data_IF_888360261804
#
_entry.id   IF_888360261804
#
_cell.length_a   1.000
_cell.length_b   1.000
_cell.length_c   1.000
_cell.angle_alpha   90.00
_cell.angle_beta   90.00
_cell.angle_gamma   90.00
#
_symmetry.space_group_name_H-M   'P 1'
#
loop_
_entity.id
_entity.type
_entity.pdbx_description
1 polymer ?
#
# COMPACT_ATOMS: atom_id res chain seq x y z
N UNK A 1 8.14 -1.53 -18.99
CA UNK A 1 7.59 -2.45 -17.69
C UNK A 1 8.10 -1.18 -16.69
N UNK A 2 6.60 -0.71 -16.20
CA UNK A 2 7.27 -0.24 -14.72
C UNK A 2 8.12 -0.95 -13.87
N UNK A 3 9.51 -0.59 -12.84
CA UNK A 3 10.05 -1.42 -12.77
C UNK A 3 9.66 -0.57 -10.94
N UNK A 4 8.76 -1.76 -11.07
CA UNK A 4 8.00 -2.29 -9.40
C UNK A 4 9.58 -2.20 -8.64
N UNK A 5 9.27 -1.24 -8.06
CA UNK A 5 10.30 -1.51 -6.34
C UNK A 5 10.07 -2.53 -5.84
N UNK A 6 11.35 -3.48 -5.36
CA UNK A 6 10.68 -4.74 -4.56
C UNK A 6 10.03 -4.31 -3.33
N UNK A 7 9.09 -4.07 -3.05
CA UNK A 7 8.16 -3.53 -2.14
C UNK A 7 7.96 -4.44 -0.73
N UNK A 8 9.39 -4.77 -0.03
CA UNK A 8 10.18 -5.80 0.71
C UNK A 8 11.07 -4.57 1.35
N UNK A 9 10.79 -3.71 1.57
CA UNK A 9 11.53 -2.97 2.58
C UNK A 9 11.79 -3.65 3.71
N UNK A 10 12.73 -4.15 4.08
CA UNK A 10 13.29 -5.25 5.42
C UNK A 10 13.31 -4.12 6.56
N UNK A 11 11.83 -3.98 6.79
CA UNK A 11 11.84 -3.53 8.78
C UNK A 11 10.72 -4.45 9.24
N UNK A 12 11.85 -4.61 10.27
CA UNK A 12 11.02 -5.45 11.25
C UNK A 12 10.18 -4.77 12.24
N UNK A 13 10.11 -3.43 12.56
CA UNK A 13 8.89 -2.81 12.78
C UNK A 13 7.65 -2.65 12.02
N UNK A 14 7.80 -2.83 10.95
CA UNK A 14 6.74 -2.74 9.68
C UNK A 14 6.29 -3.96 9.90
N UNK A 15 7.13 -5.18 9.87
CA UNK A 15 6.89 -6.30 10.26
C UNK A 15 5.78 -6.93 11.31
N UNK A 16 6.84 -6.01 12.25
CA UNK A 16 5.87 -6.02 13.83
C UNK A 16 4.54 -5.68 13.94
N UNK A 17 4.03 -4.52 13.49
CA UNK A 17 3.09 -3.99 13.59
C UNK A 17 2.05 -5.17 12.47
N UNK A 18 2.29 -5.59 11.26
CA UNK A 18 1.23 -6.49 10.32
C UNK A 18 1.32 -7.81 11.37
N UNK A 19 2.50 -8.36 12.41
CA UNK A 19 2.25 -9.59 13.02
C UNK A 19 1.24 -9.39 13.77
N UNK A 20 1.05 -7.96 14.62
CA UNK A 20 -0.08 -7.89 15.96
C UNK A 20 -1.56 -8.18 14.79
N UNK A 21 -1.74 -7.76 13.49
CA UNK A 21 -3.13 -8.04 12.59
C UNK A 21 -3.44 -9.73 12.85
N UNK A 22 -2.32 -10.47 12.73
CA UNK A 22 -2.04 -11.84 12.66
C UNK A 22 -2.63 -12.67 13.78
N UNK A 23 -2.98 -14.04 13.79
CA UNK A 23 -2.88 -15.06 14.88
C UNK A 23 -1.83 -15.02 15.17
N UNK A 24 -1.68 -15.08 16.67
CA UNK A 24 0.02 -15.39 16.72
C UNK A 24 -0.07 -16.11 18.67
N UNK A 25 0.73 -16.39 18.96
CA UNK A 25 1.03 -17.53 19.89
C UNK A 25 2.63 -17.33 20.47
N UNK A 26 2.87 -17.42 21.52
CA UNK A 26 3.90 -17.36 22.75
C UNK A 26 4.73 -18.82 22.30
N UNK A 27 5.80 -19.29 21.80
CA UNK A 27 6.01 -20.21 21.75
C UNK A 27 6.67 -20.99 22.60
N UNK A 28 7.52 -20.13 22.64
CA UNK A 28 9.05 -19.96 24.19
C UNK A 28 9.46 -18.56 24.19
N UNK A 29 10.96 -18.66 25.10
CA UNK A 29 12.26 -17.82 25.13
C UNK A 29 13.35 -18.51 24.87
N UNK A 30 13.81 -17.53 24.32
CA UNK A 30 15.44 -17.66 23.39
C UNK A 30 16.24 -16.62 23.88
N UNK A 31 17.71 -17.15 23.65
CA UNK A 31 18.29 -15.78 23.87
C UNK A 31 19.52 -15.88 22.35
N UNK A 32 18.82 -14.12 22.18
CA UNK A 32 19.16 -14.05 20.58
C UNK A 32 20.02 -12.67 21.27
N UNK A 33 21.26 -12.89 20.70
CA UNK A 33 22.01 -11.63 20.83
C UNK A 33 22.28 -11.25 21.61
N UNK A 34 22.75 -12.24 22.65
CA UNK A 34 22.87 -11.97 24.08
C UNK A 34 21.89 -11.46 25.21
N UNK A 35 20.36 -10.89 24.07
CA UNK A 35 19.02 -11.09 24.76
C UNK A 35 18.23 -11.63 25.04
N UNK A 36 17.53 -11.70 25.62
CA UNK A 36 16.55 -12.65 26.54
C UNK A 36 14.98 -12.21 25.25
N UNK A 37 14.57 -13.00 24.36
CA UNK A 37 13.71 -12.64 23.30
C UNK A 37 12.42 -13.46 23.79
N UNK A 38 11.16 -13.53 23.63
CA UNK A 38 10.06 -13.98 23.62
C UNK A 38 10.01 -14.37 21.78
N UNK A 39 9.80 -15.62 21.86
CA UNK A 39 9.47 -16.36 20.48
C UNK A 39 8.20 -16.28 19.99
N UNK A 40 7.36 -15.61 19.72
CA UNK A 40 6.25 -15.60 19.09
C UNK A 40 5.85 -16.25 18.03
N UNK A 41 5.10 -17.43 17.67
CA UNK A 41 4.59 -18.06 16.27
C UNK A 41 3.56 -16.95 15.43
N UNK A 42 3.57 -16.66 14.66
CA UNK A 42 2.79 -15.64 13.59
C UNK A 42 2.31 -16.65 12.34
N UNK A 43 1.14 -16.51 12.39
CA UNK A 43 0.26 -17.58 11.65
C UNK A 43 -0.92 -16.79 10.61
N UNK A 44 -0.19 -16.36 9.30
CA UNK A 44 -0.95 -15.38 8.74
C UNK A 44 -2.71 -16.50 7.77
N UNK A 45 -3.12 -15.21 7.88
CA UNK A 45 -4.72 -15.92 7.04
C UNK A 45 -4.21 -16.73 5.70
N UNK A 46 -4.18 -17.54 5.66
CA UNK A 46 -3.74 -18.65 4.11
C UNK A 46 -2.33 -18.67 4.43
N UNK A 47 -1.72 -17.73 4.85
CA UNK A 47 -0.10 -18.11 5.35
C UNK A 47 0.71 -19.48 5.68
N UNK A 48 2.03 -19.42 5.68
CA UNK A 48 2.47 -20.45 6.59
C UNK A 48 3.23 -19.75 7.52
N UNK A 49 3.12 -20.56 8.91
CA UNK A 49 3.65 -20.00 9.76
C UNK A 49 5.03 -19.41 9.47
N UNK A 50 5.99 -18.04 10.54
CA UNK A 50 6.70 -17.76 10.74
C UNK A 50 7.11 -17.08 12.22
N UNK A 51 7.89 -17.00 12.66
CA UNK A 51 8.68 -16.44 13.62
C UNK A 51 9.71 -15.36 14.00
N UNK A 52 8.63 -14.46 15.10
CA UNK A 52 9.36 -12.98 15.26
C UNK A 52 10.13 -13.35 16.91
N UNK A 53 11.21 -12.98 17.06
CA UNK A 53 11.57 -12.77 18.14
C UNK A 53 12.08 -11.82 18.95
N UNK A 54 10.95 -11.20 19.93
CA UNK A 54 10.44 -9.82 20.59
C UNK A 54 11.82 -9.71 21.83
N UNK A 55 12.56 -8.88 21.80
CA UNK A 55 13.37 -8.36 23.24
C UNK A 55 12.50 -8.13 24.45
N UNK A 56 12.78 -8.76 25.57
CA UNK A 56 11.72 -8.81 26.61
C UNK A 56 11.65 -7.32 27.35
N UNK A 57 12.72 -6.60 27.39
CA UNK A 57 13.09 -5.60 28.31
C UNK A 57 12.70 -4.16 26.78
N UNK A 58 13.11 -3.85 25.71
CA UNK A 58 12.49 -2.99 24.81
C UNK A 58 11.71 -3.33 23.80
N UNK A 59 10.97 -4.30 23.47
CA UNK A 59 9.63 -4.79 23.07
C UNK A 59 10.07 -4.31 21.22
N UNK A 60 11.54 -4.55 21.10
CA UNK A 60 11.65 -4.82 20.00
C UNK A 60 12.17 -5.95 19.04
N UNK A 61 11.48 -6.04 17.52
CA UNK A 61 12.30 -7.25 16.95
C UNK A 61 13.24 -7.64 17.03
N UNK A 62 14.24 -8.46 17.36
CA UNK A 62 15.67 -8.81 17.24
C UNK A 62 16.25 -9.70 16.50
N UNK A 63 15.32 -10.94 15.74
CA UNK A 63 15.38 -12.10 15.17
C UNK A 63 13.95 -12.21 14.39
N UNK A 64 14.00 -12.32 13.22
CA UNK A 64 12.95 -12.33 11.95
C UNK A 64 13.17 -14.15 11.48
N UNK A 65 12.50 -15.07 11.30
CA UNK A 65 12.67 -16.21 10.88
C UNK A 65 11.69 -16.51 9.95
N UNK A 66 11.83 -16.45 8.46
CA UNK A 66 10.39 -16.44 7.77
C UNK A 66 9.67 -17.29 7.76
N UNK A 67 8.87 -17.99 6.93
CA UNK A 67 8.18 -19.63 6.57
C UNK A 67 9.38 -19.81 5.56
N UNK A 68 9.01 -21.50 5.79
CA UNK A 68 10.34 -22.40 4.66
C UNK A 68 9.53 -22.35 3.20
N UNK A 69 9.42 -21.79 2.35
CA UNK A 69 8.70 -21.69 0.82
C UNK A 69 10.03 -22.10 -0.39
N UNK A 70 9.68 -23.00 -0.69
CA UNK A 70 10.50 -23.02 -2.45
C UNK A 70 11.67 -24.13 -1.54
N UNK A 71 11.24 -25.00 -0.58
CA UNK A 71 13.01 -25.16 0.43
C UNK A 71 13.98 -24.01 0.46
N UNK A 72 13.28 -22.42 0.70
CA UNK A 72 14.36 -21.30 1.39
C UNK A 72 13.08 -20.81 2.11
N UNK A 73 14.61 -21.04 3.65
CA UNK A 73 14.09 -20.24 4.73
C UNK A 73 15.11 -19.21 5.33
N UNK A 74 14.85 -18.06 5.44
CA UNK A 74 15.64 -16.42 5.91
C UNK A 74 15.44 -16.30 6.82
N UNK A 75 16.56 -16.19 7.97
CA UNK A 75 16.28 -15.92 9.14
C UNK A 75 17.41 -14.61 8.73
N UNK A 76 16.75 -13.17 9.63
CA UNK A 76 17.44 -12.07 9.74
C UNK A 76 17.79 -11.70 11.37
N UNK A 77 18.70 -11.78 11.77
CA UNK A 77 19.23 -11.34 13.02
C UNK A 77 19.92 -10.35 13.61
N UNK A 78 20.03 -9.81 14.36
CA UNK A 78 21.02 -8.45 15.08
C UNK A 78 21.93 -9.47 15.53
N UNK A 79 23.07 -8.93 14.57
CA UNK A 79 24.60 -9.53 15.16
C UNK A 79 25.06 -8.47 16.76
N UNK A 80 24.78 -7.14 17.10
CA UNK A 80 24.85 -6.39 17.73
C UNK A 80 23.58 -5.50 18.00
N UNK A 81 22.99 -5.36 19.08
CA UNK A 81 21.56 -4.73 19.11
C UNK A 81 21.94 -3.46 20.68
N UNK A 82 22.79 -2.25 20.52
CA UNK A 82 22.90 -1.32 21.50
C UNK A 82 21.52 -0.45 21.76
N UNK A 83 20.94 -0.57 22.69
CA UNK A 83 19.31 0.32 22.70
C UNK A 83 20.02 1.54 23.89
N UNK A 84 19.11 2.31 23.54
CA UNK A 84 18.78 3.74 24.72
C UNK A 84 20.25 4.14 25.08
N UNK A 85 21.15 4.47 23.84
CA UNK A 85 22.48 4.67 23.93
C UNK A 85 22.19 6.41 23.10
N UNK A 86 23.13 7.20 24.20
CA UNK A 86 22.97 8.61 23.02
C UNK A 86 23.84 8.78 21.85
N UNK A 87 23.60 8.10 20.41
CA UNK A 87 24.02 8.93 19.45
C UNK A 87 24.88 9.96 19.18
N UNK A 88 26.04 10.32 19.07
CA UNK A 88 26.92 11.22 18.89
C UNK A 88 26.05 12.13 17.41
N UNK A 89 25.91 13.53 17.57
CA UNK A 89 25.45 13.81 16.49
C UNK A 89 26.65 14.34 15.29
N UNK A 90 27.97 14.10 15.65
CA UNK A 90 28.82 13.69 14.58
C UNK A 90 28.46 12.47 13.75
N UNK A 91 27.57 11.61 14.23
CA UNK A 91 27.44 10.34 13.51
C UNK A 91 26.73 10.40 12.39
N UNK A 92 25.84 11.45 12.22
CA UNK A 92 25.62 12.00 11.36
C UNK A 92 25.52 13.11 10.18
N UNK A 93 26.72 13.61 10.56
CA UNK A 93 27.95 14.55 9.95
C UNK A 93 28.84 13.69 8.56
N UNK A 94 27.82 14.97 7.60
CA UNK A 94 27.85 14.11 6.08
C UNK A 94 29.28 14.54 5.27
N UNK A 95 30.92 14.79 5.74
CA UNK A 95 31.56 15.06 5.14
C UNK A 95 31.97 14.27 3.54
N UNK A 96 31.25 15.38 2.59
CA UNK A 96 31.73 14.65 1.55
C UNK A 96 32.88 14.88 0.92
N UNK A 97 33.88 13.57 0.38
CA UNK A 97 35.02 13.23 -0.29
C UNK A 97 35.75 14.55 -1.05
N UNK A 98 36.95 14.61 -0.96
CA UNK A 98 37.61 15.96 -1.47
C UNK A 98 37.13 15.92 -3.01
N UNK A 99 37.20 17.25 -3.74
CA UNK A 99 36.55 17.17 -5.32
C UNK A 99 34.86 16.92 -5.18
N UNK A 100 34.17 16.29 -4.43
CA UNK A 100 32.59 16.65 -4.26
C UNK A 100 32.29 17.27 -3.64
N UNK A 101 30.69 17.73 -4.47
CA UNK A 101 29.82 18.84 -3.88
C UNK A 101 28.84 18.11 -3.11
N UNK A 102 28.20 18.48 -1.76
CA UNK A 102 26.92 18.04 -1.61
C UNK A 102 25.91 18.78 -3.15
N UNK A 103 25.46 18.26 -3.72
CA UNK A 103 23.98 18.86 -4.07
C UNK A 103 22.76 18.43 -3.80
N UNK A 104 21.91 19.27 -2.52
CA UNK A 104 20.24 19.16 -2.57
C UNK A 104 19.81 18.84 -3.54
N UNK A 105 19.64 18.15 -3.99
CA UNK A 105 18.40 18.10 -5.05
C UNK A 105 16.72 18.35 -4.22
N UNK A 106 16.87 18.26 -3.25
CA UNK A 106 15.11 18.39 -2.96
C UNK A 106 15.15 20.22 -2.90
N UNK A 107 13.50 20.09 -3.70
CA UNK A 107 13.69 21.29 -4.56
C UNK A 107 12.59 22.04 -3.45
N UNK A 108 11.95 21.24 -2.59
CA UNK A 108 11.24 21.82 -0.87
C UNK A 108 12.82 22.18 -0.20
N UNK A 109 12.14 23.77 -0.08
CA UNK A 109 12.81 24.79 1.19
C UNK A 109 11.77 25.23 2.40
N UNK A 110 12.68 24.52 3.69
CA UNK A 110 11.60 25.33 4.68
C UNK A 110 11.35 26.69 4.52
N UNK A 111 10.04 27.26 4.69
CA UNK A 111 9.47 28.35 4.93
C UNK A 111 9.11 28.61 6.33
N UNK A 112 9.24 30.16 6.45
CA UNK A 112 8.33 30.19 7.99
C UNK A 112 7.05 30.59 8.19
N UNK A 113 6.46 31.01 7.11
CA UNK A 113 5.03 31.38 7.37
C UNK A 113 3.97 30.91 6.01
N UNK A 114 3.13 30.44 6.02
CA UNK A 114 2.05 30.37 4.65
C UNK A 114 2.00 31.25 3.45
N UNK A 115 2.43 32.40 3.95
CA UNK A 115 2.59 32.92 2.81
C UNK A 115 3.34 33.38 1.87
N UNK A 116 4.57 33.16 2.64
CA UNK A 116 6.11 32.80 2.46
C UNK A 116 5.82 31.41 1.18
N UNK A 117 5.47 30.38 1.85
CA UNK A 117 5.04 29.34 1.28
C UNK A 117 3.90 29.35 -0.71
N UNK A 118 3.38 30.29 0.09
CA UNK A 118 2.52 30.64 -1.33
C UNK A 118 3.28 31.20 -2.54
N UNK A 119 4.19 32.17 -1.87
CA UNK A 119 4.55 33.32 -2.57
C UNK A 119 6.01 32.68 -3.62
N UNK A 120 6.58 31.61 -2.83
CA UNK A 120 7.78 30.06 -3.41
C UNK A 120 6.81 29.37 -4.17
N UNK A 121 5.21 28.85 -4.22
CA UNK A 121 5.11 27.98 -4.60
C UNK A 121 4.21 27.98 -5.86
N UNK A 122 3.89 29.53 -5.92
CA UNK A 122 2.44 30.18 -6.81
C UNK A 122 1.44 28.90 -6.83
N UNK A 123 0.94 28.46 -5.63
CA UNK A 123 0.04 28.10 -5.23
C UNK A 123 -1.31 28.66 -4.56
N UNK A 124 -2.55 28.44 -4.58
CA UNK A 124 -3.50 28.84 -3.62
C UNK A 124 -3.86 27.74 -3.11
N UNK A 125 -3.15 27.10 -1.46
CA UNK A 125 -3.65 25.96 -1.13
C UNK A 125 -4.86 25.82 -0.25
N UNK A 126 -5.05 24.57 -0.20
CA UNK A 126 -6.61 24.16 0.84
C UNK A 126 -6.51 24.58 2.08
N UNK A 127 -6.85 25.36 2.96
CA UNK A 127 -6.53 25.35 3.77
C UNK A 127 -7.27 24.29 5.29
N UNK A 128 -5.96 24.94 5.63
CA UNK A 128 -5.55 23.22 6.81
C UNK A 128 -6.13 24.81 8.38
N UNK A 129 -6.96 23.99 8.86
CA UNK A 129 -7.91 24.39 10.71
C UNK A 129 -6.45 24.23 11.37
N UNK A 130 -5.34 23.27 11.65
CA UNK A 130 -4.46 22.76 12.36
C UNK A 130 -3.33 23.03 12.10
N UNK A 131 -2.28 24.22 13.05
CA UNK A 131 -1.16 24.88 12.57
C UNK A 131 -0.42 23.58 12.37
N UNK A 132 0.85 23.34 11.24
CA UNK A 132 1.70 22.30 10.89
C UNK A 132 2.92 23.00 12.10
N UNK A 133 3.91 22.10 12.06
CA UNK A 133 4.89 21.72 12.74
C UNK A 133 5.73 23.03 12.09
N UNK A 134 6.35 22.57 10.47
CA UNK A 134 7.37 22.94 9.26
C UNK A 134 6.60 22.60 8.25
N UNK A 135 6.36 23.95 7.60
CA UNK A 135 6.34 24.13 6.30
C UNK A 135 7.54 24.27 5.35
N UNK A 136 7.46 23.23 4.03
CA UNK A 136 8.20 23.56 3.10
C UNK A 136 7.44 24.33 1.60
N UNK A 137 8.35 24.65 0.86
CA UNK A 137 7.22 24.74 -0.13
C UNK A 137 8.91 24.77 -1.58
N UNK A 138 8.35 24.61 -3.15
CA UNK A 138 9.05 24.72 -4.15
C UNK A 138 7.98 25.08 -5.19
N UNK A 139 8.81 25.06 -6.26
CA UNK A 139 7.28 25.72 -7.74
C UNK A 139 6.45 24.71 -7.83
N UNK A 140 5.20 25.11 -7.84
CA UNK A 140 4.18 23.96 -7.75
C UNK A 140 3.80 23.01 -6.71
N UNK A 141 4.42 23.53 -5.94
CA UNK A 141 4.23 22.40 -4.37
C UNK A 141 4.20 23.47 -3.19
N UNK A 142 3.60 22.78 -2.32
CA UNK A 142 3.93 22.78 -0.81
C UNK A 142 3.49 21.60 0.24
N UNK A 143 4.13 21.57 1.34
CA UNK A 143 4.26 20.31 2.29
C UNK A 143 4.31 21.00 3.39
N UNK A 144 3.43 20.25 4.33
CA UNK A 144 3.06 20.62 5.53
C UNK A 144 3.37 19.82 6.13
N UNK A 145 3.88 19.92 7.22
CA UNK A 145 4.43 18.52 8.12
C UNK A 145 3.92 18.93 9.75
N UNK A 146 3.35 17.73 10.25
CA UNK A 146 2.70 17.81 11.62
C UNK A 146 3.38 16.52 12.56
N UNK A 147 4.98 16.61 11.77
CA UNK A 147 5.72 15.08 12.32
C UNK A 147 5.17 13.70 12.32
N UNK A 148 4.20 13.33 12.52
CA UNK A 148 3.52 11.90 12.36
C UNK A 148 2.96 11.51 10.58
N UNK A 149 2.57 12.74 10.41
CA UNK A 149 1.67 13.01 9.60
C UNK A 149 2.04 14.25 8.04
N UNK A 150 1.93 14.39 6.75
CA UNK A 150 2.42 14.78 5.96
C UNK A 150 1.34 15.44 4.94
N UNK A 151 0.89 16.60 4.89
CA UNK A 151 0.33 17.12 3.49
C UNK A 151 0.96 17.38 2.62
N UNK A 152 0.94 16.83 1.56
CA UNK A 152 1.21 17.75 0.37
C UNK A 152 0.65 18.24 -0.69
N UNK A 153 0.53 19.13 -0.94
CA UNK A 153 -0.18 20.02 -2.04
C UNK A 153 0.44 20.86 -3.41
N UNK A 154 0.42 19.90 -4.50
CA UNK A 154 1.02 19.93 -5.99
C UNK A 154 0.21 20.17 -7.09
N UNK A 155 0.80 20.91 -7.69
CA UNK A 155 -0.08 21.02 -9.38
C UNK A 155 0.31 19.85 -10.22
N UNK A 156 -0.50 19.26 -10.56
CA UNK A 156 -0.62 18.02 -11.45
C UNK A 156 0.26 18.09 -12.48
N UNK A 157 0.69 17.94 -13.30
CA UNK A 157 1.59 18.05 -14.55
C UNK A 157 1.39 17.15 -15.32
N UNK A 158 0.87 15.88 -14.69
CA UNK A 158 -0.02 14.76 -15.36
C UNK A 158 -1.01 14.52 -15.54
N UNK A 159 -1.79 13.79 -16.05
CA UNK A 159 -3.27 13.03 -15.65
C UNK A 159 -3.58 12.39 -14.11
N UNK A 160 -4.04 12.73 -13.90
CA UNK A 160 -4.33 11.66 -12.29
C UNK A 160 -5.09 10.59 -12.70
N UNK A 161 -4.60 9.42 -12.85
CA UNK A 161 -4.64 7.86 -12.37
C UNK A 161 -4.49 6.74 -11.69
N UNK A 162 -6.27 6.53 -11.67
CA UNK A 162 -6.11 5.79 -10.29
C UNK A 162 -5.18 4.67 -10.34
N UNK A 163 -4.95 4.14 -9.09
CA UNK A 163 -4.03 2.95 -9.07
C UNK A 163 -5.30 1.92 -8.85
N UNK A 164 -5.38 0.83 -9.17
CA UNK A 164 -5.64 -0.67 -9.37
C UNK A 164 -5.60 -1.07 -7.75
N UNK A 165 -4.84 -0.48 -6.59
CA UNK A 165 -4.55 -1.14 -5.87
C UNK A 165 -4.81 -0.31 -4.67
N UNK A 166 -5.64 1.06 -4.92
CA UNK A 166 -6.34 1.71 -4.10
C UNK A 166 -7.47 1.45 -3.94
N UNK A 167 -8.20 1.32 -2.20
CA UNK A 167 -9.90 1.71 -2.44
C UNK A 167 -10.03 2.91 -3.04
N UNK A 168 -11.26 2.91 -3.59
CA UNK A 168 -11.89 3.97 -4.02
C UNK A 168 -12.91 4.92 -3.19
N UNK A 169 -12.79 5.87 -2.75
CA UNK A 169 -13.93 7.04 -2.01
C UNK A 169 -13.86 8.13 -2.58
N UNK A 170 -14.69 9.19 -1.94
CA UNK A 170 -14.55 9.90 -2.39
C UNK A 170 -14.62 11.73 -2.05
N UNK A 171 -13.88 12.05 -2.55
CA UNK A 171 -13.30 13.45 -1.79
C UNK A 171 -13.65 14.94 -2.60
N UNK A 172 -13.99 16.01 -2.29
CA UNK A 172 -14.02 17.18 -3.08
C UNK A 172 -14.96 17.33 -4.21
N UNK A 173 -16.04 16.02 -4.27
CA UNK A 173 -16.70 16.23 -5.75
C UNK A 173 -16.11 14.91 -6.75
N UNK A 174 -14.59 14.46 -6.09
CA UNK A 174 -13.84 13.52 -7.01
C UNK A 174 -13.96 12.12 -6.24
N UNK A 175 -12.62 11.39 -7.39
CA UNK A 175 -11.97 10.07 -6.58
C UNK A 175 -11.18 10.20 -5.61
N UNK A 176 -11.36 9.25 -4.46
CA UNK A 176 -10.45 9.45 -3.72
C UNK A 176 -9.85 7.88 -3.74
N UNK A 177 -8.24 8.22 -3.65
CA UNK A 177 -7.46 6.95 -3.32
C UNK A 177 -7.32 6.48 -2.01
N UNK A 178 -7.55 5.63 -1.34
CA UNK A 178 -7.01 5.08 -0.22
C UNK A 178 -5.85 3.91 -0.20
N UNK A 179 -4.55 3.72 0.40
CA UNK A 179 -3.75 3.47 0.78
C UNK A 179 -3.47 3.43 2.22
N UNK A 180 -3.02 2.24 2.88
CA UNK A 180 -2.68 1.55 3.74
C UNK A 180 -2.54 3.13 4.81
N UNK A 181 -1.33 3.70 4.44
CA UNK A 181 -1.23 5.41 5.25
C UNK A 181 -1.35 6.39 4.45
N UNK A 182 -2.09 5.99 3.07
CA UNK A 182 -2.01 7.68 2.38
C UNK A 182 -3.53 7.54 1.80
N UNK A 183 -3.45 8.78 1.93
CA UNK A 183 -5.44 9.71 0.78
C UNK A 183 -4.80 10.51 -0.03
N UNK A 184 -5.14 10.61 -1.14
CA UNK A 184 -4.79 10.79 -2.31
C UNK A 184 -5.97 11.23 -3.28
N UNK A 185 -6.17 12.96 -3.44
CA UNK A 185 -7.22 12.90 -4.70
C UNK A 185 -6.74 14.64 -5.35
N UNK A 186 -7.68 14.57 -6.10
CA UNK A 186 -7.46 16.33 -6.92
C UNK A 186 -8.76 16.77 -6.12
N UNK A 187 -8.50 18.00 -5.82
CA UNK A 187 -9.39 19.41 -5.34
C UNK A 187 -8.95 20.43 -5.62
N UNK A 188 -9.38 21.58 -6.23
CA UNK A 188 -9.32 22.87 -6.90
C UNK A 188 -8.34 23.23 -7.71
N UNK A 189 -7.80 21.80 -8.57
CA UNK A 189 -6.44 21.88 -9.64
C UNK A 189 -4.96 21.80 -8.63
N UNK A 190 -4.97 21.06 -7.27
CA UNK A 190 -4.42 20.00 -6.81
C UNK A 190 -4.46 18.64 -6.47
N UNK A 191 -3.20 18.13 -6.36
CA UNK A 191 -3.10 17.12 -6.21
C UNK A 191 -2.55 17.03 -4.65
N UNK A 192 -3.67 16.50 -4.56
CA UNK A 192 -3.48 16.32 -2.14
C UNK A 192 -3.31 14.51 -1.67
N UNK A 193 -2.13 15.17 -1.46
CA UNK A 193 -1.94 13.82 -0.73
C UNK A 193 -1.39 13.92 1.05
N UNK A 194 -2.15 13.14 1.49
CA UNK A 194 -2.19 12.94 2.85
C UNK A 194 -0.88 11.54 3.71
N UNK A 195 -0.36 11.64 4.02
CA UNK A 195 0.67 10.29 4.60
C UNK A 195 0.93 10.64 6.02
N UNK A 196 0.35 9.79 6.83
CA UNK A 196 0.97 9.16 7.96
C UNK A 196 -0.29 8.66 8.80
N UNK A 197 0.44 8.94 10.17
CA UNK A 197 -0.85 8.47 11.12
C UNK A 197 -2.46 9.09 11.56
N UNK A 198 -2.42 10.56 10.94
CA UNK A 198 -3.50 11.70 11.05
C UNK A 198 -3.88 11.83 10.09
N UNK A 199 -4.06 10.32 8.63
CA UNK A 199 -4.10 10.89 7.48
C UNK A 199 -5.84 11.45 7.56
N UNK A 200 -6.63 10.45 7.79
CA UNK A 200 -8.12 10.74 7.91
C UNK A 200 -8.54 12.13 8.63
N UNK A 201 -8.05 12.52 9.72
CA UNK A 201 -8.12 13.38 10.77
C UNK A 201 -7.75 14.61 9.73
N UNK A 202 -6.59 14.72 9.05
CA UNK A 202 -6.31 16.02 8.46
C UNK A 202 -7.00 15.59 7.15
N UNK A 203 -7.13 14.79 6.13
CA UNK A 203 -8.21 14.94 4.83
C UNK A 203 -9.25 15.10 5.39
N UNK A 204 -10.13 14.99 6.40
CA UNK A 204 -11.55 15.98 6.60
C UNK A 204 -11.75 17.31 6.95
N UNK A 205 -10.37 17.62 6.99
CA UNK A 205 -10.21 19.38 7.40
C UNK A 205 -10.33 19.86 5.71
N UNK A 206 -10.08 19.11 4.68
CA UNK A 206 -9.60 19.40 3.56
C UNK A 206 -11.02 19.44 2.67
N UNK A 207 -11.34 18.09 2.89
CA UNK A 207 -12.26 17.74 1.69
C UNK A 207 -13.71 17.15 3.17
N UNK A 208 -14.48 18.35 3.23
CA UNK A 208 -16.02 18.25 3.96
C UNK A 208 -16.75 17.10 3.47
N UNK A 209 -16.70 16.31 2.20
CA UNK A 209 -17.37 15.16 1.83
C UNK A 209 -16.76 14.15 1.39
N UNK A 210 -15.36 14.12 2.22
CA UNK A 210 -14.67 12.90 2.66
C UNK A 210 -15.64 11.53 2.98
N UNK A 211 -15.21 10.86 1.76
CA UNK A 211 -16.05 9.19 2.06
C UNK A 211 -14.88 7.94 1.83
N UNK A 212 -14.28 7.56 2.72
CA UNK A 212 -13.34 5.95 3.08
C UNK A 212 -14.43 5.19 2.41
N UNK A 213 -14.35 4.44 2.16
CA UNK A 213 -14.92 3.04 1.57
C UNK A 213 -14.69 2.18 2.73
N UNK A 214 -15.88 1.37 2.78
CA UNK A 214 -15.53 0.18 4.27
C UNK A 214 -15.64 -1.01 3.55
N UNK A 215 -14.71 -1.67 4.67
CA UNK A 215 -14.31 -3.07 3.69
C UNK A 215 -15.71 -4.16 4.13
N UNK A 216 -16.04 -4.67 3.75
CA UNK A 216 -17.62 -5.31 3.25
C UNK A 216 -18.33 -4.85 3.02
N UNK A 217 -18.44 -3.56 2.74
CA UNK A 217 -19.82 -2.61 2.22
C UNK A 217 -20.16 -3.57 0.69
N UNK A 218 -21.65 -3.45 0.77
CA UNK A 218 -22.18 -4.47 0.04
C UNK A 218 -22.03 -3.72 -1.74
N UNK A 219 -21.87 -4.55 -2.52
CA UNK A 219 -21.33 -3.98 -3.99
C UNK A 219 -22.79 -3.64 -4.32
N UNK A 220 -23.04 -2.56 -5.23
CA UNK A 220 -24.13 -2.09 -5.48
C UNK A 220 -24.71 -2.91 -6.38
N UNK A 221 -24.24 -3.83 -7.01
CA UNK A 221 -24.82 -5.16 -7.86
C UNK A 221 -24.46 -6.46 -7.35
N UNK A 222 -25.15 -7.26 -7.66
CA UNK A 222 -24.77 -8.62 -7.93
C UNK A 222 -24.71 -9.55 -9.28
N UNK A 223 -23.97 -9.80 -9.56
CA UNK A 223 -23.48 -10.77 -10.33
C UNK A 223 -24.57 -11.48 -10.67
N UNK A 224 -24.74 -11.53 -12.58
CA UNK A 224 -26.17 -12.51 -13.21
C UNK A 224 -25.22 -14.28 -13.11
N UNK A 225 -24.06 -14.11 -13.04
CA UNK A 225 -23.33 -15.48 -12.70
C UNK A 225 -22.43 -15.50 -11.87
N UNK A 226 -22.44 -16.21 -11.03
CA UNK A 226 -21.71 -16.71 -9.74
C UNK A 226 -20.91 -17.81 -10.22
N UNK A 227 -19.58 -17.54 -9.88
CA UNK A 227 -18.38 -18.40 -9.99
C UNK A 227 -18.25 -18.86 -8.67
N UNK A 228 -18.17 -20.03 -8.57
CA UNK A 228 -17.71 -20.41 -7.20
C UNK A 228 -16.44 -20.71 -6.93
N UNK A 229 -15.60 -20.34 -6.01
CA UNK A 229 -14.98 -20.65 -5.74
C UNK A 229 -14.13 -21.38 -4.51
N UNK A 230 -13.17 -22.12 -5.49
CA UNK A 230 -13.09 -23.39 -4.04
C UNK A 230 -11.49 -22.90 -2.93
N UNK A 231 -11.80 -22.75 -2.06
CA UNK A 231 -11.33 -22.32 -1.22
C UNK A 231 -9.81 -23.11 -0.71
N UNK A 232 -9.34 -24.18 -1.18
CA UNK A 232 -8.59 -24.81 -1.18
C UNK A 232 -7.43 -24.67 -2.18
N UNK A 233 -7.95 -24.30 -2.96
CA UNK A 233 -6.98 -23.60 -4.46
C UNK A 233 -6.97 -22.39 -4.51
N UNK A 234 -8.01 -21.21 -3.72
CA UNK A 234 -7.11 -20.27 -3.66
C UNK A 234 -6.29 -19.62 -2.37
N UNK A 235 -6.22 -20.90 -1.22
CA UNK A 235 -5.39 -20.46 -0.29
C UNK A 235 -3.94 -20.96 -0.61
N UNK A 236 -3.86 -22.10 -1.71
CA UNK A 236 -2.89 -22.26 -2.63
C UNK A 236 -2.00 -21.43 -3.60
N UNK A 237 -3.12 -20.72 -4.13
CA UNK A 237 -2.97 -19.38 -5.04
C UNK A 237 -2.42 -18.59 -3.77
N UNK A 238 -2.58 -17.76 -2.84
CA UNK A 238 -2.37 -17.29 -1.83
C UNK A 238 -0.81 -17.36 -1.34
N UNK A 239 -0.57 -18.56 -1.20
CA UNK A 239 1.02 -19.16 -0.81
C UNK A 239 1.75 -19.09 -1.64
N UNK A 240 1.70 -19.62 -3.24
CA UNK A 240 2.16 -19.15 -4.34
C UNK A 240 2.67 -17.50 -4.34
N UNK A 241 1.60 -16.54 -4.01
CA UNK A 241 1.80 -15.21 -4.48
C UNK A 241 2.81 -14.38 -3.27
N UNK A 242 2.94 -15.00 -1.70
CA UNK A 242 3.56 -15.04 -1.08
C UNK A 242 5.30 -15.36 -1.28
N UNK A 243 5.22 -16.72 -1.98
CA UNK A 243 6.13 -16.99 -2.39
C UNK A 243 7.14 -16.49 -3.86
N UNK A 244 6.39 -15.07 -4.12
CA UNK A 244 6.99 -14.50 -5.41
C UNK A 244 6.53 -15.20 -6.73
N UNK A 245 5.08 -16.15 -6.50
CA UNK A 245 4.70 -16.74 -8.03
C UNK A 245 3.56 -15.55 -8.37
N UNK A 246 3.10 -15.86 -9.69
CA UNK A 246 2.14 -15.11 -9.78
C UNK A 246 1.34 -13.89 -8.88
N UNK A 247 2.44 -12.48 -9.28
CA UNK A 247 1.92 -11.34 -8.49
C UNK A 247 0.71 -10.40 -8.81
N UNK A 248 0.80 -11.17 -10.46
CA UNK A 248 -0.53 -10.65 -11.23
C UNK A 248 -1.76 -10.58 -10.46
N UNK A 249 -1.69 -11.76 -9.38
CA UNK A 249 -3.23 -11.83 -8.70
C UNK A 249 -3.49 -10.76 -7.99
N UNK A 250 -2.20 -10.03 -7.37
CA UNK A 250 -2.81 -9.21 -6.28
C UNK A 250 -3.08 -7.58 -6.86
N UNK A 251 -3.32 -7.41 -8.79
CA UNK A 251 -4.00 -6.77 -9.31
C UNK A 251 -5.48 -6.97 -9.45
N UNK A 252 -6.55 -6.43 -9.46
CA UNK A 252 -7.74 -6.86 -9.80
C UNK A 252 -7.83 -6.58 -11.20
N UNK A 253 -7.54 -5.91 -11.73
CA UNK A 253 -7.52 -4.99 -13.24
C UNK A 253 -6.75 -6.40 -13.97
N UNK A 254 -5.74 -6.84 -13.67
CA UNK A 254 -5.25 -8.50 -14.23
C UNK A 254 -5.89 -9.29 -14.23
N UNK A 255 -6.22 -9.62 -12.87
CA UNK A 255 -7.01 -10.49 -12.74
C UNK A 255 -8.30 -10.84 -13.52
N UNK A 256 -9.01 -9.30 -13.57
CA UNK A 256 -10.08 -9.47 -14.87
C UNK A 256 -10.54 -9.59 -15.81
N UNK A 257 -9.18 -8.95 -16.59
CA UNK A 257 -8.41 -9.27 -17.57
C UNK A 257 -8.02 -10.79 -17.98
N UNK A 258 -7.36 -10.95 -16.94
CA UNK A 258 -6.73 -12.49 -17.54
C UNK A 258 -8.31 -13.81 -17.30
N UNK A 259 -9.65 -13.42 -16.62
CA UNK A 259 -10.66 -13.95 -17.04
C UNK A 259 -11.16 -13.77 -18.48
N UNK A 260 -11.22 -12.20 -18.43
CA UNK A 260 -12.19 -12.20 -19.59
C UNK A 260 -11.62 -13.00 -20.85
N UNK A 261 -10.37 -12.90 -20.88
CA UNK A 261 -9.20 -13.48 -22.42
C UNK A 261 -9.59 -14.74 -22.29
N UNK A 262 -9.66 -15.66 -21.09
CA UNK A 262 -9.94 -16.86 -20.78
C UNK A 262 -11.27 -17.38 -21.55
N UNK A 263 -12.26 -16.83 -21.10
CA UNK A 263 -13.74 -16.53 -21.45
C UNK A 263 -13.64 -16.80 -23.32
N UNK A 264 -12.49 -15.98 -23.86
CA UNK A 264 -12.52 -15.85 -25.47
C UNK A 264 -11.90 -17.14 -26.17
N UNK A 265 -10.56 -17.01 -25.26
CA UNK A 265 -9.63 -18.59 -26.08
C UNK A 265 -9.64 -19.57 -24.27
N UNK A 266 -10.55 -20.28 -24.17
CA UNK A 266 -10.80 -21.28 -23.01
C UNK A 266 -8.71 -22.05 -23.21
N UNK A 267 -8.78 -22.45 -24.27
CA UNK A 267 -7.39 -23.20 -24.77
C UNK A 267 -6.13 -22.32 -24.05
N UNK A 268 -6.15 -21.20 -22.99
CA UNK A 268 -5.14 -20.31 -23.03
C UNK A 268 -4.71 -19.24 -24.04
N UNK A 269 -4.28 -18.09 -22.99
CA UNK A 269 -3.48 -16.69 -24.80
C UNK A 269 -2.25 -17.52 -25.13
N UNK A 270 -2.29 -17.57 -26.85
CA UNK A 270 -1.33 -17.98 -27.61
C UNK A 270 -0.94 -16.43 -28.44
N UNK A 271 0.04 -16.06 -28.16
CA UNK A 271 0.20 -14.30 -28.81
C UNK A 271 -0.29 -13.89 -28.59
N UNK A 272 -0.71 -12.52 -28.89
CA UNK A 272 -1.41 -10.80 -28.54
C UNK A 272 -2.35 -11.29 -28.02
N UNK A 273 -2.62 -10.97 -26.56
CA UNK A 273 -4.03 -11.29 -25.99
C UNK A 273 -5.56 -10.77 -26.86
N UNK A 274 -6.39 -11.29 -27.33
CA UNK A 274 -7.78 -10.84 -28.43
C UNK A 274 -8.68 -9.79 -27.17
N UNK A 275 -8.14 -8.78 -26.24
CA UNK A 275 -8.60 -7.95 -25.78
C UNK A 275 -8.08 -6.73 -25.19
N UNK A 276 -7.76 -5.62 -25.57
CA UNK A 276 -7.25 -4.52 -24.63
C UNK A 276 -7.25 -4.56 -23.66
N UNK A 277 -6.22 -4.05 -23.06
CA UNK A 277 -6.21 -4.07 -21.58
C UNK A 277 -6.71 -2.52 -20.92
N UNK A 278 -6.96 -1.88 -21.69
CA UNK A 278 -7.28 -0.26 -21.95
C UNK A 278 -9.12 -0.39 -21.56
N UNK A 279 -9.33 -1.16 -22.43
CA UNK A 279 -10.95 -1.36 -21.98
C UNK A 279 -11.41 -1.60 -21.00
N UNK A 280 -10.90 -1.76 -19.96
CA UNK A 280 -10.68 -2.46 -18.43
C UNK A 280 -10.77 -0.73 -17.81
N UNK A 281 -12.61 -0.56 -16.56
CA UNK A 281 -12.17 0.50 -15.61
C UNK A 281 -12.89 -0.27 -14.68
N UNK A 282 -12.29 0.22 -13.06
CA UNK A 282 -12.74 0.12 -12.10
C UNK A 282 -14.26 0.82 -11.86
N UNK A 283 -15.22 0.46 -11.50
CA UNK A 283 -16.03 1.17 -10.79
C UNK A 283 -16.44 0.85 -9.62
N UNK A 284 -15.70 0.47 -8.91
CA UNK A 284 -16.16 0.49 -7.74
C UNK A 284 -14.93 -0.16 -6.35
N UNK A 285 -13.70 0.29 -5.73
CA UNK A 285 -13.24 -0.91 -5.01
C UNK A 285 -13.43 -0.51 -3.31
N UNK A 286 -13.93 -1.34 -3.11
CA UNK A 286 -13.51 -1.39 -1.29
C UNK A 286 -12.30 -1.61 -0.41
N UNK A 287 -11.41 -2.22 -1.40
CA UNK A 287 -10.15 -2.72 -0.75
C UNK A 287 -10.41 -3.90 -0.67
N UNK A 288 -11.39 -4.89 -0.59
CA UNK A 288 -11.98 -6.35 -0.49
C UNK A 288 -12.75 -6.67 -1.52
N UNK A 289 -13.55 -5.84 -2.12
CA UNK A 289 -14.47 -5.83 -2.91
C UNK A 289 -13.98 -4.91 -4.13
N UNK A 290 -14.22 -5.48 -5.40
CA UNK A 290 -14.11 -5.11 -6.43
C UNK A 290 -14.81 -5.00 -7.67
N UNK A 291 -15.89 -4.21 -8.70
CA UNK A 291 -16.39 -4.47 -9.45
C UNK A 291 -15.58 -3.54 -11.05
N UNK A 292 -15.11 -4.34 -12.02
CA UNK A 292 -14.60 -4.31 -13.02
C UNK A 292 -15.71 -4.31 -13.92
N UNK A 293 -15.54 -3.22 -15.14
CA UNK A 293 -16.53 -2.85 -16.55
C UNK A 293 -15.18 -3.20 -17.44
N UNK A 294 -15.69 -3.76 -18.48
CA UNK A 294 -15.02 -4.09 -19.75
C UNK A 294 -15.82 -3.81 -21.34
N UNK A 295 -14.82 -3.31 -21.67
CA UNK A 295 -15.79 -2.04 -22.72
C UNK A 295 -16.15 -2.84 -24.24
N UNK A 296 -15.73 -3.93 -24.19
CA UNK A 296 -15.11 -5.15 -25.16
C UNK A 296 -14.94 -6.60 -24.78
N UNK A 297 -15.27 -7.52 -26.12
CA UNK A 297 -15.16 -8.83 -25.54
C UNK A 297 -16.64 -9.61 -25.16
N UNK A 298 -16.51 -10.63 -24.73
CA UNK A 298 -18.13 -11.71 -24.12
C UNK A 298 -18.37 -10.77 -22.96
N UNK A 299 -18.10 -10.83 -22.10
CA UNK A 299 -17.86 -10.52 -20.66
C UNK A 299 -18.05 -8.88 -20.41
N UNK A 300 -18.72 -8.18 -19.75
CA UNK A 300 -19.29 -7.04 -19.60
C UNK A 300 -18.98 -6.28 -18.36
N UNK A 301 -19.20 -7.28 -16.82
CA UNK A 301 -18.56 -6.99 -15.62
C UNK A 301 -18.16 -8.13 -15.23
N UNK A 302 -17.18 -7.58 -14.31
CA UNK A 302 -16.33 -9.01 -13.51
C UNK A 302 -16.45 -8.40 -12.17
N UNK A 303 -16.65 -8.67 -10.92
CA UNK A 303 -16.84 -9.16 -9.58
C UNK A 303 -15.74 -10.00 -9.10
N UNK A 304 -15.08 -9.37 -8.42
CA UNK A 304 -13.64 -9.66 -7.75
C UNK A 304 -13.67 -9.68 -6.35
N UNK A 305 -13.37 -10.50 -5.59
CA UNK A 305 -13.26 -10.24 -3.75
C UNK A 305 -11.84 -11.20 -3.04
N UNK A 306 -11.27 -10.33 -2.29
CA UNK A 306 -10.41 -11.03 -1.78
C UNK A 306 -11.02 -12.11 -0.56
N UNK A 307 -10.48 -13.24 -0.47
CA UNK A 307 -11.39 -13.96 -0.02
C UNK A 307 -10.56 -14.75 1.24
N UNK A 308 -9.18 -14.82 1.10
CA UNK A 308 -7.96 -15.54 1.77
C UNK A 308 -7.66 -13.52 3.23
N UNK A 309 -7.06 -13.11 2.97
CA UNK A 309 -6.63 -11.94 3.33
C UNK A 309 -7.68 -10.57 3.20
N UNK A 310 -7.57 -9.41 3.63
CA UNK A 310 -8.90 -8.55 3.25
C UNK A 310 -7.60 -7.61 3.32
N UNK A 311 -6.79 -7.35 3.44
CA UNK A 311 -5.34 -6.30 3.57
C UNK A 311 -4.78 -6.40 1.80
N UNK A 312 -3.59 -5.38 2.09
CA UNK A 312 -3.30 -5.04 0.14
C UNK A 312 -2.32 -6.43 0.02
N UNK A 313 -1.90 -7.82 0.77
CA UNK A 313 -1.57 -8.70 0.41
C UNK A 313 -2.47 -9.50 -0.32
N UNK A 314 -3.51 -9.75 -0.26
CA UNK A 314 -4.65 -10.55 -0.19
C UNK A 314 -4.90 -10.46 -1.88
N UNK A 315 -4.86 -11.76 -2.79
CA UNK A 315 -5.00 -12.26 -4.10
C UNK A 315 -6.93 -11.92 -4.09
N UNK A 316 -6.63 -11.01 -5.59
CA UNK A 316 -8.16 -11.12 -6.03
C UNK A 316 -8.44 -12.68 -6.56
N UNK A 317 -10.30 -13.05 -5.89
CA UNK A 317 -10.53 -13.82 -6.87
C UNK A 317 -11.95 -13.63 -7.95
N UNK A 318 -12.12 -14.28 -8.89
CA UNK A 318 -13.92 -13.69 -9.56
C UNK A 318 -14.57 -14.70 -8.60
N UNK A 319 -15.33 -14.09 -8.57
CA UNK A 319 -16.68 -14.50 -7.49
C UNK A 319 -17.74 -14.39 -8.63
N UNK A 320 -17.43 -13.53 -9.45
CA UNK A 320 -18.93 -13.50 -10.81
C UNK A 320 -18.76 -12.48 -11.31
N UNK A 321 -19.85 -12.74 -12.41
CA UNK A 321 -19.55 -12.05 -14.07
C UNK A 321 -20.58 -11.63 -14.39
N UNK A 322 -20.59 -10.85 -15.21
CA UNK A 322 -22.49 -10.26 -16.24
C UNK A 322 -21.49 -10.44 -17.65
N UNK A 323 -22.01 -11.25 -18.45
CA UNK A 323 -22.04 -11.68 -19.93
C UNK A 323 -22.64 -10.37 -21.02
N UNK A 324 -22.29 -10.30 -21.90
CA UNK A 324 -22.98 -9.34 -23.10
C UNK A 324 -24.22 -9.93 -23.64
#
# INVERSE_FOLDING_TARGET
>A
MPIYLDPRDFDLQKEAAQAQQYPHKIVGEDSIAGLTATRIEITPPGGLPYYLWIDTETNLPVQLQSAMQKSIQTTYTFVTLETNIQIPASTFSYNPPDGYQVVDQNPNKPVATLAEAISVSGLTPVELTKKPQRIFASPNQIIFDFGDTIVSESKSTVPFVLSPLASLGQAAGGPLEVLPDSLRWLQNGLEILVQGQRSEELAMQLANDLIIPQSNQALPNQPSINVAADMDVVKQNQQQVDSGSSPWQLDPLQVAFTFAVLQISPGGIKGDPPLDFNSLKITTNTGTDTVIQISEGPVKTVYLKRLIRQDQSGIWTVVGYDPR
#
